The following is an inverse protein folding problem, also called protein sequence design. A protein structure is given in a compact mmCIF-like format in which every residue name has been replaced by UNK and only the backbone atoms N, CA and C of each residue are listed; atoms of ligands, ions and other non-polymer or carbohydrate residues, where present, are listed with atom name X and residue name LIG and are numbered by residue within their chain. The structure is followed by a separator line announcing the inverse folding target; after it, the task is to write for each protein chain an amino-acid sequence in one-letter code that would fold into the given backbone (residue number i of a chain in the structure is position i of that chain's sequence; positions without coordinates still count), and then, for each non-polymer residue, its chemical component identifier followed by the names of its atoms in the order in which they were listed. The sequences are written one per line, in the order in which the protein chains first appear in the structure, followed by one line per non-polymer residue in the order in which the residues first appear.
data_IF_185476637757
#
_entry.id   IF_185476637757
#
_cell.length_a   1.000
_cell.length_b   1.000
_cell.length_c   1.000
_cell.angle_alpha   90.00
_cell.angle_beta   90.00
_cell.angle_gamma   90.00
#
_symmetry.space_group_name_H-M   'P 1'
#
loop_
_entity.id
_entity.type
_entity.pdbx_description
1 polymer ?
#
# COMPACT_ATOMS: atom_id res chain seq x y z
N UNK A 1 -7.62 -14.04 12.44
CA UNK A 1 -8.13 -12.16 12.05
C UNK A 1 -9.41 -12.61 12.70
N UNK A 2 -10.21 -11.89 13.59
CA UNK A 2 -11.60 -11.81 13.80
C UNK A 2 -12.05 -12.07 12.53
N UNK A 3 -12.28 -11.12 11.77
CA UNK A 3 -12.88 -11.30 9.97
C UNK A 3 -12.56 -13.10 9.36
N UNK A 4 -11.61 -13.61 9.40
CA UNK A 4 -11.57 -14.92 8.90
C UNK A 4 -12.17 -16.14 9.80
N UNK A 5 -12.44 -15.93 10.99
CA UNK A 5 -13.27 -16.80 12.00
C UNK A 5 -14.36 -16.34 12.00
N UNK A 6 -15.07 -15.13 11.54
CA UNK A 6 -16.29 -14.84 10.83
C UNK A 6 -16.85 -15.68 9.90
N UNK A 7 -15.74 -15.40 8.89
CA UNK A 7 -16.18 -16.29 7.78
C UNK A 7 -16.29 -17.49 7.75
N UNK A 8 -15.15 -18.33 8.39
CA UNK A 8 -15.02 -19.63 8.65
C UNK A 8 -16.18 -20.20 9.15
N UNK A 9 -16.53 -19.16 10.10
CA UNK A 9 -18.38 -20.07 11.43
C UNK A 9 -19.21 -20.12 10.22
N UNK A 10 -19.59 -18.74 9.75
CA UNK A 10 -20.36 -18.50 8.44
C UNK A 10 -20.85 -19.47 7.55
N UNK A 11 -19.45 -20.00 6.92
CA UNK A 11 -19.63 -21.09 5.88
C UNK A 11 -20.04 -22.34 6.29
N UNK A 12 -19.70 -22.82 7.84
CA UNK A 12 -20.27 -24.07 8.25
C UNK A 12 -21.54 -23.84 8.76
N UNK A 13 -22.32 -23.05 9.41
CA UNK A 13 -23.90 -22.41 9.44
C UNK A 13 -24.65 -22.40 8.11
N UNK A 14 -23.78 -22.32 7.14
CA UNK A 14 -24.84 -22.09 5.75
C UNK A 14 -24.28 -23.25 4.72
N UNK A 15 -23.82 -24.29 5.31
CA UNK A 15 -23.37 -25.25 5.04
C UNK A 15 -24.49 -26.32 5.16
N UNK A 16 -25.53 -25.88 6.24
CA UNK A 16 -26.50 -26.97 6.80
C UNK A 16 -28.18 -26.77 6.19
N UNK A 17 -27.91 -25.38 5.58
CA UNK A 17 -29.60 -25.19 5.43
C UNK A 17 -29.85 -24.90 3.99
N UNK A 18 -30.44 -26.08 3.53
CA UNK A 18 -31.15 -26.27 1.80
C UNK A 18 -31.76 -25.89 0.91
N UNK A 19 -32.59 -24.24 1.00
CA UNK A 19 -33.26 -23.47 0.68
C UNK A 19 -33.04 -21.68 0.22
N UNK A 20 -32.48 -21.29 1.24
CA UNK A 20 -31.67 -20.30 1.25
C UNK A 20 -30.97 -19.78 1.39
N UNK A 21 -30.58 -20.73 0.96
CA UNK A 21 -28.21 -21.06 1.02
C UNK A 21 -27.50 -20.60 -0.32
N UNK A 22 -28.20 -20.58 -1.18
CA UNK A 22 -27.89 -20.08 -2.37
C UNK A 22 -27.34 -18.75 -2.59
N UNK A 23 -28.29 -17.77 -2.01
CA UNK A 23 -27.75 -15.60 -1.63
C UNK A 23 -26.93 -15.83 -0.59
N UNK A 24 -27.37 -16.34 0.47
CA UNK A 24 -26.43 -16.28 1.72
C UNK A 24 -25.43 -16.88 1.27
N UNK A 25 -24.99 -17.24 0.81
CA UNK A 25 -23.23 -18.18 0.46
C UNK A 25 -22.67 -17.32 -0.57
N UNK A 26 -23.54 -16.97 -1.94
CA UNK A 26 -22.99 -15.48 -2.50
C UNK A 26 -22.17 -14.78 -2.13
N UNK A 27 -23.57 -14.09 -1.01
CA UNK A 27 -22.66 -12.89 -0.06
C UNK A 27 -21.74 -13.11 0.54
N UNK A 28 -21.66 -14.30 1.60
CA UNK A 28 -20.68 -14.72 2.32
C UNK A 28 -19.24 -15.10 1.70
N UNK A 29 -19.60 -15.84 0.17
CA UNK A 29 -18.49 -15.58 -0.80
C UNK A 29 -17.75 -14.25 -1.25
N UNK A 30 -18.60 -13.29 -1.55
CA UNK A 30 -18.45 -12.18 -2.03
C UNK A 30 -17.83 -11.31 -0.87
N UNK A 31 -18.30 -11.23 0.26
CA UNK A 31 -17.60 -10.72 1.49
C UNK A 31 -16.05 -11.17 1.77
N UNK A 32 -15.88 -12.71 1.48
CA UNK A 32 -14.54 -12.94 1.95
C UNK A 32 -13.61 -12.73 0.66
N UNK A 33 -13.99 -12.72 -0.66
CA UNK A 33 -13.09 -12.27 -2.07
C UNK A 33 -12.78 -10.97 -1.59
N UNK A 34 -13.65 -9.49 -1.17
CA UNK A 34 -13.57 -8.58 -0.89
C UNK A 34 -12.45 -8.33 0.31
N UNK A 35 -12.67 -9.23 0.99
CA UNK A 35 -11.15 -9.04 2.57
C UNK A 35 -10.46 -9.48 1.67
N UNK A 36 -10.05 -10.77 1.15
CA UNK A 36 -8.87 -10.99 0.45
C UNK A 36 -8.01 -10.09 -0.41
N UNK A 37 -8.96 -9.37 -1.35
CA UNK A 37 -8.50 -8.55 -1.76
C UNK A 37 -8.11 -7.48 -1.25
N UNK A 38 -8.43 -6.69 -0.14
CA UNK A 38 -8.36 -5.78 0.64
C UNK A 38 -6.81 -6.65 1.36
N UNK A 39 -6.63 -7.43 2.10
CA UNK A 39 -5.65 -8.05 2.12
C UNK A 39 -4.50 -7.85 1.44
N UNK A 40 -4.31 -8.41 0.34
CA UNK A 40 -3.03 -8.00 -0.89
C UNK A 40 -3.44 -6.78 -1.35
N UNK A 41 -4.41 -5.95 -1.30
CA UNK A 41 -3.99 -4.19 -1.57
C UNK A 41 -2.94 -3.94 -0.58
N UNK A 42 -3.52 -3.93 0.44
CA UNK A 42 -2.45 -3.57 1.79
C UNK A 42 -1.39 -4.34 2.11
N UNK A 43 -0.90 -4.88 1.40
CA UNK A 43 0.29 -5.88 1.37
C UNK A 43 1.30 -5.27 0.70
N UNK A 44 0.40 -5.43 -0.85
CA UNK A 44 1.12 -4.39 -2.10
C UNK A 44 1.37 -2.56 -1.78
N UNK A 45 0.21 -2.64 -0.99
CA UNK A 45 0.48 -0.99 -0.99
C UNK A 45 1.65 -0.98 -0.27
N UNK A 46 2.02 -1.90 0.85
CA UNK A 46 3.25 -0.93 2.02
C UNK A 46 4.46 -1.70 1.36
N UNK A 47 4.35 -2.45 0.96
CA UNK A 47 5.69 -2.87 -0.55
C UNK A 47 5.96 -1.59 -1.27
N UNK A 48 5.06 -1.15 -2.11
CA UNK A 48 5.14 -0.04 -3.12
C UNK A 48 5.48 1.06 -2.16
N UNK A 49 5.01 1.13 -1.05
CA UNK A 49 5.36 2.14 -0.37
C UNK A 49 6.84 2.48 0.38
N UNK A 50 7.16 1.07 0.84
CA UNK A 50 8.43 1.00 0.80
C UNK A 50 9.65 0.78 -0.09
N UNK A 51 9.29 0.54 -1.62
CA UNK A 51 9.83 0.93 -2.36
C UNK A 51 10.02 2.25 -2.86
N UNK A 52 8.90 2.86 -2.78
CA UNK A 52 8.98 4.38 -3.49
C UNK A 52 8.60 5.46 -2.59
N UNK A 53 8.69 5.24 -1.35
CA UNK A 53 8.64 6.22 -0.30
C UNK A 53 9.71 7.21 -0.24
N UNK A 54 9.54 8.76 -1.07
CA UNK A 54 10.61 9.47 -0.70
C UNK A 54 11.34 9.61 0.74
N UNK A 55 12.66 9.78 0.54
CA UNK A 55 13.61 9.56 2.11
C UNK A 55 12.88 11.39 2.98
N UNK A 56 11.98 12.22 2.06
CA UNK A 56 12.22 13.40 2.32
C UNK A 56 12.31 14.49 0.79
N UNK A 57 12.45 15.46 1.33
CA UNK A 57 12.98 16.35 0.61
C UNK A 57 14.20 16.14 -0.18
N UNK A 58 15.21 16.28 -0.84
CA UNK A 58 16.56 15.92 -1.25
C UNK A 58 16.82 17.34 -1.37
N UNK A 59 18.07 17.41 -0.78
CA UNK A 59 19.17 18.89 -1.42
C UNK A 59 19.30 19.64 -1.93
N UNK A 60 20.05 20.58 -2.62
CA UNK A 60 19.95 21.36 -3.36
C UNK A 60 21.21 20.62 -4.59
N UNK A 61 22.23 20.82 -3.45
CA UNK A 61 23.26 19.71 -3.84
C UNK A 61 23.21 18.22 -4.52
N UNK A 62 22.45 17.60 -4.03
CA UNK A 62 21.61 16.05 -4.38
C UNK A 62 21.20 16.36 -5.34
N UNK A 63 19.78 17.05 -5.66
CA UNK A 63 19.00 17.27 -6.37
C UNK A 63 19.88 17.40 -7.95
N UNK A 64 21.10 18.49 -7.59
CA UNK A 64 21.66 18.88 -9.12
C UNK A 64 22.44 17.71 -9.40
N UNK A 65 23.18 16.70 -8.73
CA UNK A 65 23.77 15.72 -9.08
C UNK A 65 23.08 14.97 -9.59
N UNK A 66 21.22 14.52 -9.53
CA UNK A 66 20.74 13.42 -10.37
C UNK A 66 20.60 13.94 -11.62
N UNK A 67 20.85 15.29 -12.37
CA UNK A 67 20.62 15.44 -13.46
C UNK A 67 21.92 15.76 -13.88
N UNK A 68 23.12 15.73 -13.69
CA UNK A 68 24.34 15.70 -13.94
C UNK A 68 24.99 17.09 -13.87
N UNK A 69 24.33 18.06 -12.86
CA UNK A 69 24.41 18.89 -12.61
C UNK A 69 25.88 19.12 -11.45
N UNK A 70 26.65 20.34 -11.63
CA UNK A 70 27.32 20.33 -10.20
C UNK A 70 26.97 21.77 -9.69
N UNK A 71 27.05 22.46 -8.34
CA UNK A 71 26.49 23.76 -7.84
C UNK A 71 27.70 24.75 -8.47
N UNK A 72 27.07 25.81 -8.77
CA UNK A 72 28.37 26.96 -9.26
C UNK A 72 28.97 27.26 -7.77
N UNK A 73 30.37 26.91 -8.35
CA UNK A 73 31.34 27.37 -7.43
C UNK A 73 31.54 29.00 -7.42
N UNK A 74 32.09 29.77 -6.57
CA UNK A 74 31.70 31.19 -6.35
C UNK A 74 33.54 31.37 -6.88
N UNK A 75 33.85 31.98 -7.88
CA UNK A 75 35.26 32.34 -8.32
C UNK A 75 35.48 33.62 -7.30
N UNK A 76 36.57 32.79 -6.64
CA UNK A 76 37.15 33.73 -5.58
C UNK A 76 37.50 33.44 -4.04
N UNK A 77 36.29 32.45 -4.09
CA UNK A 77 36.10 32.11 -2.18
C UNK A 77 35.13 33.28 -1.63
N UNK A 78 34.55 34.00 -1.90
CA UNK A 78 33.85 35.12 -1.12
C UNK A 78 32.37 34.10 -1.03
N UNK A 79 31.86 33.92 -0.17
CA UNK A 79 30.24 33.31 -0.48
C UNK A 79 29.36 34.04 -0.72
N UNK A 80 28.12 33.32 -1.09
CA UNK A 80 27.06 34.25 -1.79
C UNK A 80 26.57 34.48 -0.53
N UNK A 81 26.37 36.16 -0.96
CA UNK A 81 25.40 37.28 0.32
C UNK A 81 23.73 36.38 0.07
N UNK A 82 23.28 36.37 1.69
CA UNK A 82 22.40 35.82 1.92
C UNK A 82 21.30 36.22 1.05
#
# INVERSE_FOLDING_TARGET
TKAYRYFAQGYRAERVTSEKLCRAQHELHFQAATYLCLLRSIREHVALHQEFHGKGERSVEESAGLVGLKLPQQPGGKGWEP
#
